data_IF_003095719523
#
_entry.id   IF_003095719523
#
_cell.length_a   1.000
_cell.length_b   1.000
_cell.length_c   1.000
_cell.angle_alpha   90.00
_cell.angle_beta   90.00
_cell.angle_gamma   90.00
#
_symmetry.space_group_name_H-M   'P 1'
#
loop_
_entity.id
_entity.type
_entity.pdbx_description
1 polymer ?
#
# COMPACT_ATOMS: atom_id res chain seq x y z
N UNK A 1 -2.31 -4.69 -19.59
CA UNK A 1 -2.39 -5.82 -20.91
C UNK A 1 -2.86 -5.90 -22.22
N UNK A 2 -0.98 -5.71 -23.24
CA UNK A 2 -1.18 -5.27 -24.52
C UNK A 2 -1.65 -6.63 -24.88
N UNK A 3 -2.59 -6.45 -25.94
CA UNK A 3 -3.28 -7.28 -27.38
C UNK A 3 -2.48 -7.20 -28.43
N UNK A 4 -2.10 -8.87 -28.19
CA UNK A 4 -1.43 -9.76 -29.31
C UNK A 4 -2.08 -9.48 -30.28
N UNK A 5 -1.51 -8.71 -31.62
CA UNK A 5 -2.26 -8.71 -32.51
C UNK A 5 -3.13 -7.59 -32.94
N UNK A 6 -2.94 -6.60 -31.71
CA UNK A 6 -3.96 -5.69 -32.08
C UNK A 6 -5.35 -5.83 -31.59
N UNK A 7 -5.68 -7.11 -30.76
CA UNK A 7 -7.38 -7.95 -30.44
C UNK A 7 -8.36 -7.92 -31.47
N UNK A 8 -9.51 -8.26 -31.14
CA UNK A 8 -10.35 -8.74 -31.57
C UNK A 8 -10.86 -7.56 -33.00
N UNK A 9 -10.55 -6.05 -33.10
CA UNK A 9 -10.57 -5.00 -34.23
C UNK A 9 -9.51 -4.37 -33.73
N UNK A 10 -8.80 -4.88 -34.72
CA UNK A 10 -7.12 -3.80 -34.61
C UNK A 10 -6.82 -2.56 -35.45
N UNK A 11 -8.29 -2.21 -35.81
CA UNK A 11 -8.19 -1.08 -36.57
C UNK A 11 -9.30 -0.36 -35.67
N UNK A 12 -10.23 -0.36 -34.90
CA UNK A 12 -10.28 0.35 -33.72
C UNK A 12 -9.53 0.74 -32.60
N UNK A 13 -8.84 -0.65 -32.38
CA UNK A 13 -7.34 -0.24 -31.24
C UNK A 13 -6.31 0.56 -31.38
N UNK A 14 -6.17 0.33 -33.04
CA UNK A 14 -5.14 1.33 -33.61
C UNK A 14 -5.64 2.83 -33.69
N UNK A 15 -6.51 3.01 -33.67
CA UNK A 15 -7.22 4.34 -33.87
C UNK A 15 -7.22 4.88 -32.26
N UNK A 16 -8.01 4.00 -31.76
CA UNK A 16 -7.90 4.73 -30.09
C UNK A 16 -6.28 4.87 -29.74
N UNK A 17 -5.68 3.83 -29.80
CA UNK A 17 -4.10 4.33 -29.20
C UNK A 17 -3.76 5.84 -29.77
N UNK A 18 -3.80 6.30 -31.39
CA UNK A 18 -3.66 7.36 -32.06
C UNK A 18 -4.53 8.53 -31.33
N UNK A 19 -5.98 8.14 -31.32
CA UNK A 19 -6.19 9.62 -30.20
C UNK A 19 -6.17 9.66 -29.00
N UNK A 20 -5.30 8.77 -28.46
CA UNK A 20 -4.94 9.10 -26.51
C UNK A 20 -3.46 9.72 -26.98
N UNK A 21 -2.66 9.29 -28.30
CA UNK A 21 -1.68 10.26 -28.30
C UNK A 21 -1.38 11.64 -29.20
N UNK A 22 -2.84 11.52 -29.29
CA UNK A 22 -3.65 12.93 -29.93
C UNK A 22 -3.57 13.86 -28.86
N UNK A 23 -4.03 13.49 -27.84
CA UNK A 23 -4.59 13.92 -26.70
C UNK A 23 -3.93 14.23 -25.85
N UNK A 24 -2.61 13.35 -25.60
CA UNK A 24 -1.38 13.49 -25.25
C UNK A 24 -0.58 14.39 -25.58
N UNK A 25 -1.15 15.22 -26.49
CA UNK A 25 0.13 16.17 -27.16
C UNK A 25 0.76 15.68 -27.72
N UNK A 26 1.03 14.34 -28.45
CA UNK A 26 2.55 13.27 -29.66
C UNK A 26 2.46 14.26 -30.86
N UNK A 27 3.85 14.25 -31.12
CA UNK A 27 3.79 14.78 -32.34
C UNK A 27 3.70 13.81 -33.04
N UNK A 28 4.00 13.40 -34.74
CA UNK A 28 3.53 12.46 -35.69
C UNK A 28 4.57 11.86 -35.72
N UNK A 29 5.76 12.05 -35.39
CA UNK A 29 7.65 11.51 -35.13
C UNK A 29 7.59 10.60 -34.28
N UNK A 30 6.68 10.63 -33.04
CA UNK A 30 6.34 10.13 -31.89
C UNK A 30 5.48 9.01 -32.18
N UNK A 31 4.48 9.09 -33.12
CA UNK A 31 3.36 7.88 -33.59
C UNK A 31 4.23 7.09 -34.58
N UNK A 32 5.11 8.11 -35.71
CA UNK A 32 5.25 6.60 -36.32
C UNK A 32 6.54 5.98 -35.82
N UNK A 33 7.38 6.17 -34.45
CA UNK A 33 8.15 5.61 -34.16
C UNK A 33 7.06 4.62 -33.04
N UNK A 34 6.21 4.82 -32.22
CA UNK A 34 5.33 3.79 -31.64
C UNK A 34 4.81 2.79 -32.60
N UNK A 35 4.61 3.11 -33.80
CA UNK A 35 4.06 2.27 -34.44
C UNK A 35 4.84 1.20 -35.39
N UNK A 36 5.96 1.09 -35.04
CA UNK A 36 7.24 0.38 -35.19
C UNK A 36 7.07 -1.03 -34.54
N UNK A 37 6.90 -0.96 -33.79
CA UNK A 37 7.01 -2.16 -32.12
C UNK A 37 5.41 -2.20 -31.52
N UNK A 38 4.83 -1.36 -31.17
CA UNK A 38 3.12 -0.76 -30.17
C UNK A 38 2.79 -1.99 -31.21
N UNK A 39 2.06 -3.12 -29.85
CA UNK A 39 1.68 -4.29 -30.39
C UNK A 39 -0.57 -3.27 -30.64
N UNK A 40 -0.64 -2.56 -30.02
CA UNK A 40 -1.94 -2.06 -30.11
C UNK A 40 -1.68 -1.32 -31.78
N UNK A 41 -1.02 -0.93 -32.16
CA UNK A 41 -0.74 -0.19 -33.78
C UNK A 41 -0.46 -1.47 -35.08
N UNK A 42 -0.42 -2.26 -34.81
CA UNK A 42 -0.09 -3.64 -35.69
C UNK A 42 -1.22 -3.36 -36.72
N UNK A 43 -2.29 -3.21 -36.93
CA UNK A 43 -3.07 -2.79 -37.93
C UNK A 43 -2.44 -1.49 -38.75
N UNK A 44 -1.65 -0.64 -38.59
CA UNK A 44 -1.01 -0.03 -39.43
C UNK A 44 0.44 -0.45 -40.39
N UNK A 45 0.61 -1.64 -39.97
CA UNK A 45 2.02 -2.17 -40.06
C UNK A 45 1.30 -3.68 -41.24
N UNK A 46 0.10 -4.12 -40.28
CA UNK A 46 -0.12 -5.17 -41.25
C UNK A 46 -1.64 -4.83 -42.10
N UNK A 47 -2.29 -5.87 -43.31
CA UNK A 47 -3.25 -6.34 -43.92
C UNK A 47 -3.77 -7.38 -43.38
N UNK A 48 -5.34 -8.00 -43.57
CA UNK A 48 -5.67 -9.10 -43.82
C UNK A 48 -5.72 -9.54 -45.42
N UNK A 49 -5.30 -10.59 -45.47
CA UNK A 49 -5.66 -11.48 -46.52
C UNK A 49 -6.81 -11.86 -47.16
N UNK A 50 -7.22 -12.20 -48.04
CA UNK A 50 -8.49 -12.45 -48.58
C UNK A 50 -8.21 -13.78 -48.86
N UNK A 51 -7.22 -14.32 -49.08
CA UNK A 51 -7.19 -15.82 -49.31
C UNK A 51 -6.50 -16.60 -48.52
N UNK A 52 -6.45 -15.97 -47.20
CA UNK A 52 -6.57 -17.11 -46.18
C UNK A 52 -5.78 -15.73 -45.17
N UNK A 53 -6.71 -16.56 -43.78
CA UNK A 53 -7.14 -15.15 -42.54
C UNK A 53 -5.56 -15.15 -41.68
N UNK A 54 -4.10 -15.28 -42.30
CA UNK A 54 -3.13 -14.18 -42.00
C UNK A 54 -3.30 -12.91 -42.35
N UNK A 55 -2.27 -12.24 -41.45
CA UNK A 55 -2.01 -11.10 -41.62
C UNK A 55 -1.21 -10.93 -42.50
N UNK A 56 -0.38 -9.90 -43.54
CA UNK A 56 0.40 -10.06 -44.84
C UNK A 56 1.03 -8.37 -44.33
N UNK A 57 2.27 -8.06 -44.14
CA UNK A 57 2.75 -6.74 -44.27
C UNK A 57 2.24 -5.91 -45.00
N UNK A 58 1.97 -4.60 -44.96
CA UNK A 58 1.88 -3.79 -45.92
C UNK A 58 3.23 -3.09 -46.11
N UNK A 59 3.02 -2.41 -47.71
CA UNK A 59 4.01 -1.95 -48.46
C UNK A 59 4.44 -0.29 -47.41
N UNK A 60 6.09 -0.22 -46.96
CA UNK A 60 6.30 0.84 -46.08
C UNK A 60 5.69 2.13 -46.64
N UNK A 61 5.49 2.65 -47.91
CA UNK A 61 4.71 4.24 -48.66
C UNK A 61 3.01 3.45 -48.40
N UNK A 62 2.71 2.57 -48.14
CA UNK A 62 0.92 2.42 -47.86
C UNK A 62 0.73 2.48 -46.55
N UNK A 63 1.74 1.95 -45.49
CA UNK A 63 1.79 2.17 -44.04
C UNK A 63 1.43 3.40 -43.68
N UNK A 64 2.78 4.49 -44.32
CA UNK A 64 3.34 5.83 -43.85
C UNK A 64 1.80 6.48 -43.93
N UNK A 65 1.20 6.23 -45.76
CA UNK A 65 0.36 7.14 -45.79
C UNK A 65 -1.18 7.10 -45.23
N UNK A 66 -1.51 5.97 -44.85
CA UNK A 66 -2.54 5.20 -43.76
C UNK A 66 -2.17 5.56 -42.48
N UNK A 67 -0.85 5.69 -42.14
CA UNK A 67 -1.27 6.07 -40.36
C UNK A 67 -1.36 7.88 -40.65
N UNK A 68 -0.72 8.72 -41.54
CA UNK A 68 -0.78 9.57 -41.53
C UNK A 68 -2.11 10.49 -41.57
N UNK A 69 -3.02 9.53 -42.61
CA UNK A 69 -4.33 10.33 -42.66
C UNK A 69 -5.03 9.25 -41.43
N UNK A 70 -5.06 9.06 -40.62
CA UNK A 70 -5.78 8.57 -39.49
C UNK A 70 -5.01 9.45 -37.81
N UNK A 71 -3.87 10.27 -38.26
CA UNK A 71 -3.34 11.25 -37.48
C UNK A 71 -4.32 12.17 -37.50
N UNK A 72 -4.52 12.79 -38.92
CA UNK A 72 -5.04 13.84 -39.15
C UNK A 72 -6.26 13.56 -38.73
N UNK A 73 -6.85 12.93 -38.89
CA UNK A 73 -8.67 12.55 -38.58
C UNK A 73 -8.45 12.14 -37.01
N UNK A 74 -7.37 11.64 -36.14
CA UNK A 74 -7.46 11.66 -34.54
C UNK A 74 -6.86 12.59 -34.13
N UNK A 75 -6.09 13.95 -35.00
CA UNK A 75 -5.83 15.15 -34.39
C UNK A 75 -7.09 16.33 -34.61
N UNK A 76 -8.00 16.08 -35.72
CA UNK A 76 -9.24 16.83 -35.92
C UNK A 76 -10.02 16.05 -34.92
N UNK A 77 -10.25 14.78 -34.52
CA UNK A 77 -10.91 14.62 -33.27
C UNK A 77 -10.62 15.07 -32.11
N UNK A 78 -9.22 15.00 -31.43
CA UNK A 78 -8.84 15.25 -30.28
C UNK A 78 -9.04 17.07 -30.11
N UNK A 79 -9.58 17.69 -31.57
CA UNK A 79 -9.68 19.16 -31.10
C UNK A 79 -11.14 19.00 -30.47
N UNK A 80 -12.40 18.34 -30.39
CA UNK A 80 -13.64 18.01 -30.25
C UNK A 80 -13.41 17.60 -29.18
N UNK A 81 -11.91 16.66 -27.88
CA UNK A 81 -11.86 16.38 -27.35
C UNK A 81 -10.74 17.05 -26.20
N UNK A 82 -9.86 18.37 -27.11
CA UNK A 82 -9.71 19.60 -26.47
C UNK A 82 -10.29 20.30 -25.42
N UNK A 83 -10.74 19.72 -24.48
CA UNK A 83 -11.03 20.49 -23.12
C UNK A 83 -12.01 22.20 -23.53
N UNK A 84 -13.27 21.45 -24.42
CA UNK A 84 -13.98 22.88 -23.65
C UNK A 84 -14.04 21.91 -22.31
N UNK A 85 -13.78 22.82 -21.31
CA UNK A 85 -14.29 22.34 -19.83
C UNK A 85 -15.53 22.19 -19.53
N UNK A 86 -16.01 20.87 -19.90
CA UNK A 86 -17.31 20.38 -18.63
C UNK A 86 -16.80 21.05 -17.04
N UNK A 87 -17.64 21.88 -16.93
CA UNK A 87 -17.54 22.57 -15.29
C UNK A 87 -17.46 21.36 -14.89
N UNK A 88 -16.75 20.21 -14.82
CA UNK A 88 -16.74 19.04 -13.70
C UNK A 88 -17.07 19.77 -12.53
N UNK A 89 -17.73 19.72 -10.96
CA UNK A 89 -17.79 20.23 -10.01
C UNK A 89 -16.49 20.33 -9.51
N UNK A 90 -15.84 21.03 -9.06
CA UNK A 90 -14.25 21.12 -8.82
C UNK A 90 -14.42 19.86 -7.45
N UNK A 91 -13.47 19.05 -8.09
CA UNK A 91 -13.49 17.85 -7.27
C UNK A 91 -13.28 18.12 -5.38
N UNK A 92 -13.89 17.85 -4.57
CA UNK A 92 -13.39 18.79 -3.70
C UNK A 92 -12.12 17.79 -2.86
N UNK A 93 -11.35 18.25 -2.91
CA UNK A 93 -9.38 17.89 -2.00
C UNK A 93 -9.65 18.21 -0.90
N UNK A 94 -10.53 18.90 -0.21
CA UNK A 94 -10.87 19.21 1.19
C UNK A 94 -9.78 18.21 2.03
N UNK A 95 -10.90 16.49 1.75
CA UNK A 95 -10.58 15.42 2.53
C UNK A 95 -8.75 15.62 2.52
N UNK A 96 -8.29 15.19 1.27
CA UNK A 96 -7.01 14.92 1.30
C UNK A 96 -6.18 15.67 1.60
N UNK A 97 -6.52 16.87 1.13
CA UNK A 97 -5.60 18.04 1.80
C UNK A 97 -5.55 18.31 3.77
N UNK A 98 -6.60 17.90 4.00
CA UNK A 98 -6.51 17.93 5.56
C UNK A 98 -5.65 16.19 5.72
N UNK A 99 -5.39 15.26 4.82
CA UNK A 99 -4.74 14.32 5.67
C UNK A 99 -3.56 14.37 5.22
N UNK A 100 -2.52 14.97 3.91
CA UNK A 100 -1.56 15.52 3.96
C UNK A 100 -1.26 16.32 5.08
N UNK A 101 -2.07 17.17 5.21
CA UNK A 101 -1.17 18.49 6.44
C UNK A 101 -1.11 17.75 7.43
N UNK A 102 -2.05 16.76 7.96
CA UNK A 102 -2.32 16.11 9.49
C UNK A 102 -0.76 14.77 9.35
N UNK A 103 -0.63 14.54 7.83
CA UNK A 103 0.65 13.44 8.00
C UNK A 103 1.93 14.47 8.37
N UNK A 104 2.20 15.83 7.32
CA UNK A 104 3.11 16.62 7.71
C UNK A 104 3.14 17.12 9.27
N UNK A 105 2.35 17.52 9.57
CA UNK A 105 2.35 17.70 11.08
C UNK A 105 2.78 16.42 11.77
N UNK A 106 2.21 15.25 11.88
CA UNK A 106 2.66 13.99 12.41
C UNK A 106 4.47 13.65 12.44
N UNK A 107 5.02 13.87 11.26
CA UNK A 107 6.22 13.68 10.78
C UNK A 107 6.68 14.72 11.33
N UNK A 108 6.74 16.05 11.55
CA UNK A 108 6.91 17.44 12.09
C UNK A 108 7.63 16.79 13.36
N UNK A 109 6.15 16.27 14.08
CA UNK A 109 5.93 16.18 15.69
C UNK A 109 6.97 15.08 15.99
N UNK A 110 7.38 14.25 14.87
CA UNK A 110 8.27 12.94 15.59
C UNK A 110 9.51 13.47 16.03
N UNK A 111 9.97 14.78 14.90
CA UNK A 111 11.43 15.15 14.67
C UNK A 111 11.49 16.43 15.74
N UNK A 112 10.48 17.28 16.04
CA UNK A 112 10.60 18.32 17.23
C UNK A 112 10.42 17.86 18.64
N UNK A 113 9.62 16.86 18.62
CA UNK A 113 9.89 16.09 19.94
C UNK A 113 10.04 14.88 20.31
N UNK A 114 11.12 14.59 19.94
CA UNK A 114 12.07 13.02 19.89
C UNK A 114 11.86 12.12 21.11
N UNK A 115 11.74 13.24 21.99
CA UNK A 115 11.44 12.36 23.56
C UNK A 115 10.37 11.80 23.76
N UNK A 116 9.50 12.25 23.15
CA UNK A 116 8.09 11.66 23.28
C UNK A 116 7.98 9.99 22.68
N UNK A 117 9.00 10.06 21.07
CA UNK A 117 8.44 9.00 20.47
C UNK A 117 9.67 8.16 20.01
N UNK A 118 10.97 8.36 20.77
CA UNK A 118 12.25 7.43 20.75
C UNK A 118 12.71 7.19 22.34
N UNK A 119 11.86 7.67 23.25
CA UNK A 119 12.70 7.38 24.68
C UNK A 119 12.78 6.40 24.93
N UNK A 120 11.57 5.41 25.01
CA UNK A 120 11.37 4.17 25.05
C UNK A 120 11.32 3.17 24.32
N UNK A 121 11.40 1.89 24.06
CA UNK A 121 11.07 1.00 22.77
C UNK A 121 9.30 1.26 22.59
N UNK A 122 8.34 1.00 23.53
CA UNK A 122 7.36 1.47 23.15
C UNK A 122 6.80 2.42 22.50
N UNK A 123 7.70 3.57 22.84
CA UNK A 123 7.29 5.35 22.04
C UNK A 123 7.82 4.49 20.62
N UNK A 124 9.08 4.25 20.13
CA UNK A 124 9.37 3.39 19.02
C UNK A 124 8.13 2.45 17.94
N UNK A 125 7.40 1.86 18.74
CA UNK A 125 6.62 0.87 18.21
C UNK A 125 5.00 1.79 18.02
N UNK A 126 4.89 2.80 18.76
CA UNK A 126 3.73 3.78 19.02
C UNK A 126 3.87 4.27 17.15
N UNK A 127 5.00 5.47 17.48
CA UNK A 127 5.51 5.68 16.04
C UNK A 127 5.83 5.04 14.83
N UNK A 128 5.86 3.92 14.68
CA UNK A 128 6.08 3.21 13.76
C UNK A 128 4.45 2.90 13.42
N UNK A 129 4.05 2.75 14.22
CA UNK A 129 2.23 2.55 14.04
C UNK A 129 1.34 3.59 13.70
N UNK A 130 1.72 4.79 14.19
CA UNK A 130 1.47 6.38 13.57
C UNK A 130 1.90 5.59 12.49
N UNK A 131 3.24 6.27 11.65
CA UNK A 131 3.22 5.90 10.28
C UNK A 131 2.65 4.98 9.55
N UNK A 132 2.25 3.73 10.13
CA UNK A 132 1.69 2.57 9.22
C UNK A 132 0.27 3.20 9.00
N UNK A 133 -0.38 4.00 10.02
CA UNK A 133 -2.01 4.28 9.63
C UNK A 133 -2.22 5.33 8.91
N UNK A 134 -1.09 6.22 8.75
CA UNK A 134 -1.13 7.67 8.34
C UNK A 134 -0.54 7.10 6.76
N UNK A 135 0.18 5.99 6.54
CA UNK A 135 0.53 5.79 5.22
C UNK A 135 -0.44 4.85 4.51
N UNK A 136 -1.92 4.12 5.40
CA UNK A 136 -3.01 4.02 4.83
C UNK A 136 -4.19 4.73 4.06
N UNK A 137 -3.70 5.98 5.24
CA UNK A 137 -4.93 7.39 4.84
C UNK A 137 -4.49 7.99 3.69
N UNK A 138 -3.39 7.95 3.73
CA UNK A 138 -2.37 9.12 2.11
C UNK A 138 -2.99 7.74 1.02
N UNK A 139 -2.49 6.38 1.43
CA UNK A 139 -2.76 5.63 0.37
C UNK A 139 -4.46 5.05 -0.22
N UNK A 140 -5.35 4.92 0.41
CA UNK A 140 -6.21 5.14 0.23
C UNK A 140 -7.10 6.13 -0.18
N UNK A 141 -6.75 7.53 0.75
CA UNK A 141 -7.01 8.50 0.24
C UNK A 141 -8.41 9.01 1.18
N UNK A 142 -8.35 8.56 2.51
CA UNK A 142 -9.21 8.10 3.27
C UNK A 142 -9.24 8.58 4.69
N UNK A 143 -9.58 9.79 5.39
CA UNK A 143 -9.30 9.75 6.76
C UNK A 143 -9.61 8.86 7.95
N UNK A 144 -10.30 7.66 7.53
CA UNK A 144 -11.12 6.81 8.43
C UNK A 144 -10.75 5.27 7.26
N UNK A 145 -9.34 4.74 7.90
CA UNK A 145 -8.86 3.52 7.53
C UNK A 145 -9.42 2.09 8.21
N UNK A 146 -9.54 1.46 7.84
CA UNK A 146 -9.40 0.06 8.23
C UNK A 146 -8.32 -0.68 8.74
N UNK A 147 -7.26 -1.07 9.78
CA UNK A 147 -6.52 -1.08 10.07
C UNK A 147 -6.71 -2.58 10.99
N UNK A 148 -6.56 -3.69 10.46
CA UNK A 148 -6.59 -4.96 10.93
C UNK A 148 -5.29 -5.33 11.83
N UNK A 149 -5.14 -5.51 13.10
CA UNK A 149 -3.75 -5.72 14.12
C UNK A 149 -3.20 -6.77 12.98
N UNK A 150 -3.17 -7.69 12.75
CA UNK A 150 -2.76 -8.73 11.60
C UNK A 150 -1.84 -8.09 10.58
N UNK A 151 -2.75 -7.23 9.98
CA UNK A 151 -2.23 -6.25 8.79
C UNK A 151 -1.00 -5.02 9.04
N UNK A 152 -1.22 -4.77 10.18
CA UNK A 152 -0.57 -3.84 10.56
C UNK A 152 0.78 -4.35 11.43
N UNK A 153 0.99 -5.32 11.36
CA UNK A 153 1.75 -6.43 12.27
C UNK A 153 2.71 -6.75 10.95
N UNK A 154 1.84 -7.41 10.02
CA UNK A 154 2.57 -7.46 8.92
C UNK A 154 3.15 -6.37 8.15
N UNK A 155 2.78 -5.09 7.64
CA UNK A 155 3.17 -4.10 7.32
C UNK A 155 4.30 -3.35 8.41
N UNK A 156 4.64 -3.78 9.52
CA UNK A 156 5.21 -3.10 9.90
C UNK A 156 6.35 -3.86 10.45
N UNK A 157 6.24 -4.99 10.63
CA UNK A 157 7.06 -6.24 11.24
C UNK A 157 6.92 -6.83 12.56
N UNK A 158 6.46 -5.73 13.15
CA UNK A 158 5.39 -5.81 15.07
C UNK A 158 5.19 -6.73 15.48
N UNK A 159 5.29 -7.84 16.18
CA UNK A 159 4.09 -8.62 16.34
C UNK A 159 2.80 -8.18 17.09
N UNK A 160 1.72 -8.80 16.69
CA UNK A 160 0.28 -8.42 16.20
C UNK A 160 -0.06 -8.04 18.00
N UNK A 161 0.17 -8.80 19.11
CA UNK A 161 -0.04 -7.85 20.27
C UNK A 161 0.82 -6.93 20.65
N UNK A 162 1.79 -6.32 20.50
CA UNK A 162 2.73 -5.16 20.54
C UNK A 162 1.71 -4.12 19.88
N UNK A 163 1.51 -4.51 18.38
CA UNK A 163 0.48 -3.48 17.81
C UNK A 163 -0.89 -2.82 18.54
N UNK A 164 -1.82 -4.60 19.25
CA UNK A 164 -2.62 -3.77 20.19
C UNK A 164 -2.48 -2.95 21.28
N UNK A 165 -1.41 -3.60 22.15
CA UNK A 165 -0.97 -2.65 22.91
C UNK A 165 -0.71 -1.24 22.41
N UNK A 166 -0.24 -0.78 21.66
CA UNK A 166 0.99 0.18 21.13
C UNK A 166 -0.65 1.05 20.70
N UNK A 167 -1.89 0.45 20.03
CA UNK A 167 -3.02 0.89 19.42
C UNK A 167 -3.79 1.69 20.54
N UNK A 168 -3.85 0.77 22.07
CA UNK A 168 -4.22 0.99 23.18
C UNK A 168 -3.71 2.41 23.37
N UNK A 169 -2.51 2.08 23.48
CA UNK A 169 -1.91 3.64 24.07
C UNK A 169 -1.93 4.86 23.35
N UNK A 170 -1.95 4.60 21.78
CA UNK A 170 -2.47 6.35 21.35
C UNK A 170 -3.47 6.17 21.47
N UNK A 171 -4.57 5.48 21.33
CA UNK A 171 -6.04 5.90 21.78
C UNK A 171 -5.95 6.88 22.84
N UNK A 172 -5.74 6.04 23.74
CA UNK A 172 -5.60 6.93 25.69
C UNK A 172 -5.18 8.25 25.45
N UNK A 173 -3.99 8.58 24.70
CA UNK A 173 -2.97 9.55 24.74
C UNK A 173 -3.91 10.60 23.85
N UNK A 174 -4.90 10.21 22.99
CA UNK A 174 -5.64 10.96 22.42
C UNK A 174 -4.85 11.22 20.65
N UNK A 175 -3.88 10.31 20.46
CA UNK A 175 -3.38 10.57 18.87
C UNK A 175 -3.68 9.92 17.63
N UNK A 176 -4.60 8.84 18.14
CA UNK A 176 -5.54 8.17 17.45
C UNK A 176 -7.02 8.11 17.71
N UNK A 177 -7.90 8.08 17.13
CA UNK A 177 -9.65 7.98 17.53
C UNK A 177 -9.97 6.20 16.99
N UNK A 178 -10.97 6.06 17.27
CA UNK A 178 -11.38 4.18 16.95
C UNK A 178 -12.73 4.84 16.59
N UNK A 179 -12.92 4.80 15.69
CA UNK A 179 -14.09 5.40 14.62
C UNK A 179 -15.10 4.46 14.83
N UNK A 180 -14.81 2.96 14.14
CA UNK A 180 -15.77 1.68 14.60
C UNK A 180 -14.84 0.63 15.31
N UNK A 181 -15.48 -0.21 15.91
CA UNK A 181 -15.40 -1.56 15.96
C UNK A 181 -14.75 -2.35 15.36
N UNK A 182 -13.81 -3.40 15.76
CA UNK A 182 -14.00 -4.65 14.51
C UNK A 182 -15.16 -5.28 14.76
N UNK A 183 -15.89 -6.02 13.80
CA UNK A 183 -17.07 -6.57 13.72
C UNK A 183 -17.18 -7.74 12.56
N UNK A 184 -17.05 -9.13 13.32
CA UNK A 184 -17.03 -10.30 12.11
C UNK A 184 -15.64 -10.30 11.43
N UNK A 185 -15.69 -10.16 9.86
CA UNK A 185 -14.36 -10.37 9.56
C UNK A 185 -13.86 -8.70 9.04
N UNK A 186 -14.63 -7.71 9.67
CA UNK A 186 -14.18 -6.10 9.29
C UNK A 186 -13.24 -5.90 10.21
N UNK A 187 -12.27 -5.36 10.09
CA UNK A 187 -11.28 -4.43 10.90
C UNK A 187 -11.54 -3.48 11.68
N UNK A 188 -11.46 -3.07 12.76
CA UNK A 188 -11.55 -1.74 13.22
C UNK A 188 -11.21 -0.90 12.06
N UNK A 189 -11.10 0.34 12.49
CA UNK A 189 -11.41 1.92 11.50
C UNK A 189 -10.95 2.75 12.69
N UNK A 190 -9.78 3.72 12.32
CA UNK A 190 -9.00 4.38 13.09
C UNK A 190 -8.79 5.36 12.36
N UNK A 191 -8.83 6.57 12.79
CA UNK A 191 -8.68 7.76 12.29
C UNK A 191 -7.14 8.35 13.34
N UNK A 192 -6.25 9.13 12.36
CA UNK A 192 -5.00 10.18 13.18
C UNK A 192 -6.01 11.06 13.89
N UNK A 193 -5.75 11.47 14.72
CA UNK A 193 -6.11 12.75 15.65
C UNK A 193 -5.46 13.76 14.90
N UNK A 194 -6.04 14.89 15.07
CA UNK A 194 -5.68 16.32 14.91
C UNK A 194 -4.55 17.12 15.38
N UNK A 195 -4.77 16.65 16.97
CA UNK A 195 -3.50 17.14 18.05
C UNK A 195 -2.31 17.39 18.09
N UNK A 196 -2.09 16.71 16.46
CA UNK A 196 -0.82 17.18 15.80
C UNK A 196 -0.49 18.94 15.40
N UNK A 197 -1.81 19.41 15.39
CA UNK A 197 -2.20 20.64 15.17
C UNK A 197 -1.91 21.67 16.41
N UNK A 198 -0.84 22.80 16.38
CA UNK A 198 -0.94 23.76 17.15
C UNK A 198 -2.76 24.46 17.22
N UNK A 199 -3.35 24.96 17.82
CA UNK A 199 -4.65 25.27 17.65
C UNK A 199 -4.34 26.27 16.88
N UNK A 200 -4.80 26.45 15.49
CA UNK A 200 -4.93 27.99 14.64
C UNK A 200 -6.12 28.26 15.39
N UNK A 201 -5.48 29.56 16.06
CA UNK A 201 -6.31 30.74 16.42
C UNK A 201 -6.79 31.33 14.84
N UNK A 202 -7.89 31.15 14.36
CA UNK A 202 -8.47 31.59 13.57
C UNK A 202 -9.28 32.87 13.87
N UNK A 203 -9.36 34.24 13.96
CA UNK A 203 -9.57 35.11 13.93
C UNK A 203 -9.77 36.00 12.66
N UNK A 204 -11.32 35.97 11.48
CA UNK A 204 -11.56 36.70 10.85
C UNK A 204 -12.32 35.61 9.30
N UNK A 205 -12.92 36.29 8.61
CA UNK A 205 -13.59 35.65 7.45
C UNK A 205 -12.52 36.06 6.55
N UNK A 206 -11.95 34.85 6.10
CA UNK A 206 -11.05 35.39 4.54
C UNK A 206 -11.37 34.25 3.36
N UNK A 207 -11.78 34.21 2.33
CA UNK A 207 -11.77 33.25 1.43
C UNK A 207 -10.11 32.61 1.82
N UNK A 208 -10.29 31.50 1.34
CA UNK A 208 -9.17 30.47 1.54
C UNK A 208 -8.12 30.63 0.43
N UNK A 209 -7.51 31.40 0.33
CA UNK A 209 -6.27 31.92 -0.11
C UNK A 209 -4.72 31.52 -0.07
N UNK A 210 -5.14 30.43 0.80
CA UNK A 210 -3.75 28.96 1.17
C UNK A 210 -4.37 27.71 0.19
N UNK A 211 -5.39 27.52 -0.35
CA UNK A 211 -5.36 26.64 -0.91
C UNK A 211 -4.74 25.94 -2.11
N UNK A 212 -3.82 24.91 -1.97
CA UNK A 212 -2.07 24.50 -2.62
C UNK A 212 -3.53 24.36 -3.81
N UNK A 213 -2.55 24.82 -4.97
CA UNK A 213 -2.99 24.18 -6.40
C UNK A 213 -2.92 22.53 -6.31
N UNK A 214 -4.05 22.03 -7.27
CA UNK A 214 -4.30 20.76 -7.21
C UNK A 214 -2.98 19.79 -7.59
N UNK A 215 -2.08 20.34 -8.32
CA UNK A 215 -1.27 19.26 -8.80
C UNK A 215 0.15 19.34 -7.57
N UNK A 216 0.38 20.48 -7.11
CA UNK A 216 1.37 20.59 -6.08
C UNK A 216 0.67 19.31 -4.76
N UNK A 217 -0.37 19.07 -4.26
CA UNK A 217 -0.84 18.36 -3.36
C UNK A 217 -0.61 17.71 -3.75
N UNK A 218 -0.83 16.60 -4.73
CA UNK A 218 -0.62 15.48 -5.72
C UNK A 218 0.74 15.06 -5.73
N UNK A 219 1.56 15.67 -6.14
CA UNK A 219 3.54 15.95 -5.78
C UNK A 219 3.66 15.54 -4.62
N UNK A 220 3.30 16.17 -3.12
CA UNK A 220 3.24 16.11 -2.54
C UNK A 220 3.02 15.07 -1.80
N UNK A 221 1.65 14.50 -1.82
CA UNK A 221 1.44 13.14 -1.45
C UNK A 221 2.15 12.21 -2.10
N UNK A 222 2.53 12.06 -3.04
CA UNK A 222 3.62 11.13 -3.73
C UNK A 222 4.67 11.02 -2.65
N UNK A 223 5.37 11.78 -2.61
CA UNK A 223 6.54 12.32 -2.03
C UNK A 223 6.67 11.58 -0.59
N UNK A 224 5.42 12.32 0.11
CA UNK A 224 5.23 11.25 1.72
C UNK A 224 4.70 10.37 1.49
N UNK A 225 4.48 9.50 0.25
CA UNK A 225 4.13 8.36 0.39
C UNK A 225 5.14 7.25 0.16
N UNK A 226 5.83 7.92 -0.62
CA UNK A 226 7.40 7.05 -0.97
C UNK A 226 8.10 7.22 0.17
N UNK A 227 8.52 8.20 1.54
CA UNK A 227 9.33 8.55 2.51
C UNK A 227 8.68 7.48 3.31
N UNK A 228 7.09 7.82 3.11
CA UNK A 228 6.77 6.22 4.30
C UNK A 228 7.08 5.08 3.97
N UNK A 229 7.14 4.85 2.42
CA UNK A 229 7.01 3.37 2.21
C UNK A 229 8.18 2.72 2.61
N UNK A 230 9.37 3.75 2.02
CA UNK A 230 10.74 3.67 2.35
C UNK A 230 10.97 3.25 3.75
N UNK A 231 10.70 3.96 5.04
CA UNK A 231 10.63 3.79 5.97
C UNK A 231 10.50 2.61 6.51
N UNK A 232 8.83 2.36 6.36
CA UNK A 232 7.89 1.04 6.36
C UNK A 232 8.98 -0.24 6.33
N UNK A 233 9.17 -0.72 4.78
CA UNK A 233 9.91 -1.54 3.93
C UNK A 233 11.56 -1.70 4.48
N UNK A 234 12.01 -0.55 4.63
CA UNK A 234 13.56 -0.52 5.27
C UNK A 234 13.69 -1.18 6.85
N UNK A 235 12.49 -0.60 7.85
CA UNK A 235 12.15 -1.66 9.25
C UNK A 235 11.85 -2.63 9.48
N UNK A 236 11.04 -3.43 8.16
CA UNK A 236 10.71 -4.50 8.30
C UNK A 236 11.41 -5.47 7.60
N UNK A 237 12.28 -5.58 9.09
CA UNK A 237 13.00 -7.33 8.56
C UNK A 237 13.55 -7.85 9.85
N UNK A 238 13.78 -9.30 9.35
CA UNK A 238 14.21 -10.11 10.82
C UNK A 238 15.55 -9.53 11.53
N UNK A 239 16.39 -9.07 11.22
CA UNK A 239 17.30 -8.63 12.15
C UNK A 239 16.62 -7.48 13.17
N UNK A 240 15.58 -6.93 12.93
CA UNK A 240 15.53 -5.67 13.37
C UNK A 240 14.65 -5.95 14.73
N UNK A 241 14.36 -7.48 14.60
CA UNK A 241 13.24 -7.86 15.97
C UNK A 241 14.34 -8.36 16.80
N UNK A 242 13.45 -8.18 18.17
CA UNK A 242 14.14 -8.29 19.68
C UNK A 242 15.06 -9.37 19.76
N UNK A 243 16.00 -10.13 18.98
CA UNK A 243 16.68 -11.16 19.22
C UNK A 243 17.69 -11.01 18.26
N UNK A 244 17.52 -9.86 17.18
CA UNK A 244 18.44 -9.32 16.72
C UNK A 244 19.31 -7.73 16.95
N UNK A 245 18.93 -7.03 15.93
CA UNK A 245 19.69 -5.21 16.52
C UNK A 245 18.46 -4.33 17.02
N UNK A 246 17.36 -5.14 17.07
CA UNK A 246 16.18 -4.37 17.58
C UNK A 246 15.32 -3.41 17.38
N UNK A 247 14.95 -2.79 18.01
CA UNK A 247 14.13 -1.10 17.30
C UNK A 247 14.89 -0.09 17.55
N UNK A 248 15.59 0.37 18.24
CA UNK A 248 16.40 1.71 17.99
C UNK A 248 17.61 1.55 16.42
N UNK A 249 18.01 0.61 16.46
CA UNK A 249 18.63 0.18 15.24
C UNK A 249 18.26 0.04 13.53
N UNK A 250 16.61 -0.20 14.09
CA UNK A 250 15.63 -0.04 13.13
C UNK A 250 15.50 0.79 12.97
N UNK A 251 15.06 1.93 13.41
CA UNK A 251 14.41 3.75 13.90
C UNK A 251 15.79 4.28 12.93
N UNK A 252 17.13 3.58 13.29
CA UNK A 252 18.23 4.60 12.74
C UNK A 252 18.53 3.96 11.45
N UNK A 253 18.44 3.00 10.82
CA UNK A 253 18.42 2.28 9.65
C UNK A 253 17.41 2.95 8.23
N UNK A 254 16.14 3.13 8.59
CA UNK A 254 15.18 3.87 8.53
C UNK A 254 15.54 5.11 7.94
N UNK A 255 16.18 5.92 8.82
CA UNK A 255 16.35 7.27 8.52
C UNK A 255 17.80 7.55 7.59
N UNK A 256 18.33 6.04 7.54
CA UNK A 256 19.65 6.46 6.18
C UNK A 256 18.97 6.85 4.80
N UNK A 257 19.70 6.75 4.17
CA UNK A 257 19.52 6.99 2.42
C UNK A 257 20.96 6.64 1.85
N UNK A 258 20.29 5.90 0.90
CA UNK A 258 21.99 5.54 -0.33
C UNK A 258 22.70 7.03 -0.18
N UNK A 259 22.25 8.51 -0.35
CA UNK A 259 22.89 9.62 -0.07
C UNK A 259 23.67 9.58 1.64
N UNK A 260 24.87 10.28 1.51
CA UNK A 260 25.87 10.42 2.44
C UNK A 260 25.39 11.97 3.50
N UNK A 261 24.50 11.49 4.66
CA UNK A 261 24.25 12.53 5.83
C UNK A 261 25.27 12.60 6.72
N UNK A 262 25.31 13.90 7.35
CA UNK A 262 26.07 14.07 8.88
C UNK A 262 24.94 12.98 9.78
N UNK A 263 25.82 12.90 10.96
CA UNK A 263 25.16 12.54 12.39
C UNK A 263 23.52 12.99 12.77
N UNK A 264 24.10 14.78 12.49
CA UNK A 264 22.69 15.38 13.40
C UNK A 264 21.22 15.30 11.94
N UNK A 265 21.84 15.08 10.76
CA UNK A 265 20.51 15.36 10.06
C UNK A 265 20.24 13.66 10.29
N UNK A 266 20.68 12.52 10.32
CA UNK A 266 20.18 11.17 10.49
C UNK A 266 19.71 11.63 11.81
N UNK A 267 19.82 12.19 13.11
CA UNK A 267 19.56 12.34 14.51
C UNK A 267 18.24 13.10 14.12
N UNK A 268 18.17 14.14 12.95
CA UNK A 268 16.51 14.82 12.96
C UNK A 268 15.60 13.85 12.42
N UNK A 269 16.27 13.30 11.50
CA UNK A 269 15.52 12.57 10.38
C UNK A 269 14.90 11.22 11.39
N UNK A 270 15.10 10.53 12.38
CA UNK A 270 14.98 9.56 12.82
C UNK A 270 14.21 9.86 14.63
N UNK A 271 14.30 11.37 14.71
CA UNK A 271 13.75 11.97 16.26
C UNK A 271 14.51 11.17 17.00
N UNK A 272 16.23 11.04 16.96
CA UNK A 272 16.33 10.34 17.88
C UNK A 272 17.74 11.98 18.79
N UNK A 273 18.27 11.49 20.21
CA UNK A 273 19.46 12.27 21.01
C UNK A 273 20.28 12.05 19.73
N UNK A 274 21.27 12.59 19.57
CA UNK A 274 23.08 12.36 18.99
C UNK A 274 23.86 11.45 19.25
N UNK A 275 23.24 10.83 20.79
CA UNK A 275 24.76 10.31 21.32
C UNK A 275 23.48 9.20 21.14
N UNK A 276 22.83 8.74 21.39
CA UNK A 276 21.54 7.34 20.59
C UNK A 276 21.97 7.37 19.62
N UNK A 277 21.61 8.09 18.52
CA UNK A 277 21.84 8.00 17.14
C UNK A 277 23.48 7.59 17.03
N UNK A 278 24.03 8.01 17.44
CA UNK A 278 26.03 7.10 17.28
C UNK A 278 26.55 6.26 17.71
N UNK A 279 25.68 5.83 18.70
CA UNK A 279 26.09 4.48 19.37
C UNK A 279 25.19 3.29 18.24
N UNK A 280 23.80 3.95 17.61
CA UNK A 280 23.20 2.98 16.63
C UNK A 280 23.60 2.60 15.64
N UNK A 281 24.88 4.08 14.79
CA UNK A 281 25.32 3.98 13.60
C UNK A 281 26.75 3.06 14.01
N UNK A 282 27.49 3.29 14.78
CA UNK A 282 28.68 2.27 15.35
C UNK A 282 28.02 0.96 15.52
N UNK A 283 26.66 0.65 16.02
CA UNK A 283 26.20 -0.88 15.62
C UNK A 283 25.92 -1.06 14.77
N UNK A 284 25.14 -0.21 13.42
CA UNK A 284 24.95 -0.62 12.17
C UNK A 284 26.11 -0.91 11.67
N UNK A 285 27.32 -0.04 11.30
CA UNK A 285 28.60 -0.30 10.72
C UNK A 285 29.10 -1.72 11.19
N UNK A 286 29.19 -1.85 12.67
CA UNK A 286 30.09 -3.02 12.75
C UNK A 286 29.52 -4.62 12.29
N UNK A 287 27.67 -4.20 12.01
CA UNK A 287 27.49 -5.29 10.68
C UNK A 287 26.96 -4.99 9.38
N UNK A 288 28.12 -3.67 9.01
CA UNK A 288 28.30 -3.71 7.42
C UNK A 288 26.81 -3.22 6.92
N UNK A 289 26.13 -2.46 8.13
CA UNK A 289 24.57 -2.34 7.18
C UNK A 289 24.17 -0.44 7.15
N UNK A 290 25.41 -0.16 7.72
CA UNK A 290 25.58 1.47 7.03
C UNK A 290 26.94 1.03 7.15
N UNK A 291 27.69 2.43 6.27
CA UNK A 291 28.81 2.94 5.98
C UNK A 291 29.40 4.74 6.48
N UNK A 292 29.96 4.51 7.07
CA UNK A 292 30.66 6.02 7.10
C UNK A 292 31.53 6.40 5.58
N UNK A 293 31.04 7.60 5.00
CA UNK A 293 32.19 7.97 3.88
C UNK A 293 32.47 9.50 4.18
N UNK A 294 33.24 9.99 3.47
CA UNK A 294 33.36 11.44 3.60
C UNK A 294 32.24 12.52 3.34
N UNK A 295 31.10 11.96 2.44
CA UNK A 295 29.72 12.46 2.30
C UNK A 295 28.80 12.69 3.56
N UNK A 296 29.42 11.59 4.67
CA UNK A 296 28.14 11.44 5.70
C UNK A 296 27.88 9.94 6.04
N UNK A 297 27.31 9.73 6.85
CA UNK A 297 26.78 8.41 6.72
C UNK A 297 25.50 8.08 5.91
N UNK A 298 25.60 6.53 5.63
CA UNK A 298 24.84 6.03 4.11
C UNK A 298 24.41 4.52 4.53
N UNK A 299 23.12 4.17 4.09
CA UNK A 299 22.88 2.77 4.00
C UNK A 299 24.21 2.13 3.36
N UNK A 300 24.68 0.99 2.89
CA UNK A 300 25.91 0.25 2.10
C UNK A 300 24.50 -0.16 1.09
N UNK A 301 25.69 0.00 0.01
CA UNK A 301 24.70 -0.37 -1.68
C UNK A 301 24.33 -1.91 -1.83
N UNK A 302 25.08 -2.77 -1.39
CA UNK A 302 24.45 -4.20 -0.73
C UNK A 302 23.76 -4.20 -0.09
N UNK A 303 22.56 -4.89 0.13
CA UNK A 303 21.55 -5.36 1.19
C UNK A 303 22.02 -6.71 2.01
N UNK A 304 23.11 -6.39 3.46
CA UNK A 304 23.14 -7.78 4.08
C UNK A 304 22.42 -8.06 5.20
N UNK A 305 21.22 -7.38 5.31
CA UNK A 305 20.09 -7.78 6.17
C UNK A 305 19.63 -9.21 6.10
N UNK A 306 19.59 -10.16 5.27
CA UNK A 306 19.65 -11.44 5.13
C UNK A 306 20.46 -12.08 5.54
N UNK A 307 21.94 -11.98 4.89
CA UNK A 307 22.89 -12.64 5.47
C UNK A 307 22.89 -12.53 7.13
N UNK A 308 22.66 -11.24 7.65
CA UNK A 308 22.65 -11.09 9.13
C UNK A 308 21.63 -11.62 10.35
N UNK A 309 20.62 -12.04 9.07
CA UNK A 309 19.11 -12.77 9.97
C UNK A 309 19.72 -14.27 9.96
N UNK A 310 20.16 -14.52 8.95
CA UNK A 310 20.91 -15.74 8.98
C UNK A 310 21.95 -16.04 10.06
N UNK A 311 22.63 -15.30 10.22
CA UNK A 311 23.92 -15.54 11.07
C UNK A 311 23.49 -15.35 12.83
N UNK A 312 22.37 -14.44 12.96
CA UNK A 312 21.72 -14.07 14.26
C UNK A 312 20.43 -15.39 14.27
N UNK A 313 20.33 -16.86 13.94
CA UNK A 313 19.39 -17.85 13.28
C UNK A 313 17.97 -16.97 13.54
N UNK A 314 17.77 -15.96 12.82
CA UNK A 314 16.69 -15.15 12.55
C UNK A 314 15.45 -14.78 11.29
N UNK A 315 16.68 -15.75 10.95
CA UNK A 315 15.75 -15.95 9.04
C UNK A 315 14.44 -16.10 8.93
N UNK A 316 13.47 -16.05 8.38
CA UNK A 316 11.96 -16.07 8.28
C UNK A 316 11.37 -15.79 9.73
N UNK A 317 11.72 -15.12 10.35
CA UNK A 317 10.87 -15.33 11.48
C UNK A 317 9.38 -14.24 11.19
N UNK A 318 10.13 -13.34 10.77
CA UNK A 318 8.28 -12.35 9.88
C UNK A 318 7.75 -13.42 9.24
N UNK A 319 8.21 -13.99 7.87
CA UNK A 319 7.77 -15.00 7.03
C UNK A 319 6.76 -15.82 7.99
N UNK A 320 7.20 -16.37 9.17
CA UNK A 320 6.84 -17.57 9.68
C UNK A 320 5.32 -17.15 10.51
N UNK A 321 5.60 -15.74 11.13
CA UNK A 321 4.36 -14.76 11.64
C UNK A 321 3.71 -14.41 10.31
N UNK A 322 3.59 -14.28 9.48
CA UNK A 322 2.95 -13.88 8.46
C UNK A 322 2.32 -14.93 7.90
N UNK A 323 2.38 -16.07 7.91
CA UNK A 323 1.90 -17.33 7.47
C UNK A 323 1.16 -17.99 8.76
N UNK A 324 1.49 -17.69 10.25
CA UNK A 324 0.55 -17.83 11.48
C UNK A 324 -0.29 -16.96 11.24
N UNK A 325 -0.47 -15.53 10.82
CA UNK A 325 -1.61 -14.80 10.62
C UNK A 325 -2.64 -15.55 9.73
N UNK A 326 -1.53 -15.69 8.20
CA UNK A 326 -2.77 -15.95 7.39
C UNK A 326 -3.91 -17.71 7.69
N UNK A 327 -3.04 -18.64 8.71
CA UNK A 327 -3.73 -18.87 9.15
C UNK A 327 -5.06 -18.45 10.27
N UNK A 328 -4.54 -18.04 10.64
CA UNK A 328 -5.50 -17.24 12.01
C UNK A 328 -6.54 -16.40 11.35
N UNK A 329 -6.16 -15.85 10.31
CA UNK A 329 -7.59 -15.10 9.93
C UNK A 329 -8.00 -16.48 8.88
N UNK A 330 -7.91 -17.10 8.33
CA UNK A 330 -8.51 -18.44 7.42
C UNK A 330 -9.53 -19.00 8.44
N UNK A 331 -8.79 -19.31 9.96
CA UNK A 331 -9.98 -20.08 10.62
C UNK A 331 -10.80 -18.99 11.43
N UNK A 332 -10.61 -17.84 11.33
CA UNK A 332 -11.11 -16.61 12.29
C UNK A 332 -12.90 -16.65 10.69
N UNK A 333 -12.42 -16.69 10.12
CA UNK A 333 -13.42 -16.64 8.26
C UNK A 333 -14.18 -17.54 8.70
N UNK A 334 -13.34 -18.84 8.47
CA UNK A 334 -14.54 -19.78 9.05
C UNK A 334 -15.27 -20.04 10.20
N UNK A 335 -14.77 -19.47 11.53
CA UNK A 335 -15.78 -19.32 12.62
C UNK A 335 -16.67 -18.37 11.79
N UNK A 336 -16.77 -17.36 11.77
CA UNK A 336 -17.54 -16.54 11.35
C UNK A 336 -18.65 -16.74 10.02
N UNK A 337 -18.32 -17.59 9.63
CA UNK A 337 -19.30 -18.06 8.69
C UNK A 337 -19.77 -19.32 8.88
N UNK A 338 -19.40 -20.06 10.14
CA UNK A 338 -20.57 -20.76 11.10
C UNK A 338 -21.26 -20.38 12.02
N UNK A 339 -20.72 -19.38 12.87
CA UNK A 339 -21.63 -18.17 13.43
C UNK A 339 -22.65 -17.73 12.61
N UNK A 340 -22.58 -17.00 11.26
CA UNK A 340 -23.84 -16.66 10.18
C UNK A 340 -24.35 -18.15 9.87
N UNK A 341 -24.31 -19.28 9.91
CA UNK A 341 -24.80 -20.21 9.31
C UNK A 341 -26.22 -20.44 10.77
N UNK A 342 -25.47 -20.62 12.21
CA UNK A 342 -26.32 -20.99 13.06
C UNK A 342 -26.89 -19.69 13.40
N UNK A 343 -26.93 -18.59 13.18
CA UNK A 343 -27.59 -17.26 13.10
C UNK A 343 -28.86 -17.42 12.26
N UNK A 344 -29.18 -18.35 11.07
CA UNK A 344 -29.98 -17.93 9.85
C UNK A 344 -29.78 -16.80 9.12
N UNK A 345 -30.24 -16.70 7.79
CA UNK A 345 -30.51 -15.75 7.12
C UNK A 345 -30.23 -14.52 7.52
N UNK A 346 -29.15 -13.70 7.60
CA UNK A 346 -29.38 -12.52 8.32
C UNK A 346 -29.90 -11.88 7.05
N UNK A 347 -30.49 -10.40 7.52
CA UNK A 347 -30.97 -9.35 6.42
C UNK A 347 -29.82 -8.48 6.33
N UNK A 348 -29.50 -8.43 4.74
CA UNK A 348 -28.02 -7.85 4.49
C UNK A 348 -28.49 -6.16 4.88
N UNK A 349 -27.39 -5.97 5.96
CA UNK A 349 -27.63 -4.28 5.88
C UNK A 349 -26.50 -4.09 5.01
N UNK A 350 -26.71 -2.69 4.09
CA UNK A 350 -26.39 -2.18 3.33
C UNK A 350 -25.36 -1.26 4.18
N UNK A 351 -23.83 -1.63 4.83
CA UNK A 351 -23.15 -0.89 5.21
C UNK A 351 -22.57 -0.20 4.08
N UNK A 352 -22.72 1.35 4.02
CA UNK A 352 -21.72 1.88 2.98
C UNK A 352 -19.95 1.15 3.26
N UNK A 353 -19.40 0.77 2.09
CA UNK A 353 -18.19 0.54 1.91
C UNK A 353 -17.11 1.18 2.11
N UNK A 354 -16.84 1.39 3.40
CA UNK A 354 -15.72 2.35 3.51
C UNK A 354 -14.48 2.16 2.82
N UNK A 355 -13.75 3.07 2.04
CA UNK A 355 -12.34 2.86 1.25
C UNK A 355 -11.40 2.10 1.85
N UNK A 356 -11.80 0.81 1.32
CA UNK A 356 -10.40 -0.28 1.98
C UNK A 356 -9.33 0.01 0.76
N UNK A 357 -8.12 0.31 1.52
CA UNK A 357 -6.66 0.31 1.02
C UNK A 357 -6.96 -1.04 0.13
N UNK A 358 -6.46 -1.74 -1.43
CA UNK A 358 -6.90 -2.60 -1.72
C UNK A 358 -5.86 -4.00 -1.28
N UNK A 359 -5.03 -3.26 -0.90
CA UNK A 359 -3.95 -4.30 -0.43
C UNK A 359 -4.72 -5.61 1.50
N UNK A 360 -6.05 -4.52 1.82
CA UNK A 360 -6.00 -5.33 2.71
C UNK A 360 -7.97 -5.74 2.31
N UNK A 361 -7.85 -6.70 1.24
CA UNK A 361 -8.90 -7.21 0.89
C UNK A 361 -9.36 -8.14 1.57
N UNK A 362 -10.24 -8.39 2.80
CA UNK A 362 -10.88 -9.51 3.63
C UNK A 362 -11.87 -9.70 2.34
N UNK A 363 -11.73 -9.73 1.45
CA UNK A 363 -12.82 -10.59 0.34
C UNK A 363 -12.00 -12.39 0.55
N UNK A 364 -12.86 -12.86 1.01
CA UNK A 364 -13.20 -14.29 1.93
C UNK A 364 -12.60 -14.80 0.70
N UNK A 365 -11.18 -15.17 0.42
CA UNK A 365 -10.91 -16.15 -0.73
C UNK A 365 -11.82 -17.50 -1.14
N UNK A 366 -12.45 -18.16 -0.13
CA UNK A 366 -13.23 -19.18 -0.76
C UNK A 366 -14.77 -18.78 -1.01
N UNK A 367 -14.96 -17.60 -0.70
CA UNK A 367 -16.51 -16.81 -0.80
C UNK A 367 -17.53 -16.33 0.23
N UNK A 368 -19.14 -17.57 -0.05
CA UNK A 368 -20.00 -17.36 1.01
C UNK A 368 -19.70 -18.10 1.67
N UNK A 369 -20.87 -18.25 3.51
CA UNK A 369 -20.94 -18.78 4.20
C UNK A 369 -20.84 -20.63 3.95
N UNK A 370 -21.56 -20.43 3.01
CA UNK A 370 -21.22 -22.41 1.87
C UNK A 370 -19.96 -22.35 1.31
N UNK A 371 -19.62 -21.95 1.54
CA UNK A 371 -18.02 -22.69 0.75
C UNK A 371 -17.21 -23.18 1.91
N UNK A 372 -17.59 -22.85 3.03
CA UNK A 372 -16.89 -23.46 4.14
C UNK A 372 -17.35 -24.54 4.72
N UNK A 373 -16.46 -25.51 5.33
CA UNK A 373 -16.97 -26.74 6.04
C UNK A 373 -17.91 -26.58 6.75
N UNK A 374 -18.50 -27.61 8.00
CA UNK A 374 -19.23 -27.65 9.21
C UNK A 374 -17.83 -27.26 10.30
N UNK A 375 -18.00 -26.40 10.97
CA UNK A 375 -16.63 -25.87 12.04
C UNK A 375 -16.03 -27.05 12.73
N UNK A 376 -15.28 -27.48 13.04
CA UNK A 376 -14.98 -29.05 13.81
C UNK A 376 -15.55 -28.64 15.50
N UNK A 377 -16.00 -29.57 16.22
CA UNK A 377 -16.64 -29.23 17.44
C UNK A 377 -15.79 -30.55 18.67
N UNK A 378 -15.92 -30.18 19.90
CA UNK A 378 -15.22 -31.39 20.36
C UNK A 378 -17.11 -32.36 21.32
N UNK A 379 -16.07 -33.14 22.38
CA UNK A 379 -17.49 -34.09 22.52
C UNK A 379 -19.02 -33.24 23.09
N UNK A 380 -18.37 -32.03 23.86
CA UNK A 380 -19.03 -31.60 24.73
C UNK A 380 -19.77 -30.46 23.66
N UNK A 381 -20.14 -30.75 22.56
CA UNK A 381 -20.36 -29.84 21.07
C UNK A 381 -20.04 -28.38 21.03
N UNK A 382 -18.99 -27.98 21.57
CA UNK A 382 -18.74 -26.54 22.08
C UNK A 382 -17.41 -26.37 20.75
N UNK A 383 -17.22 -25.50 19.81
CA UNK A 383 -16.28 -25.48 19.15
C UNK A 383 -14.93 -25.41 19.28
N UNK A 384 -14.03 -26.57 18.38
CA UNK A 384 -13.10 -26.86 18.65
C UNK A 384 -11.62 -25.95 17.84
N UNK A 385 -11.73 -24.89 18.23
CA UNK A 385 -10.31 -24.29 17.90
C UNK A 385 -9.47 -24.56 17.42
N UNK A 386 -8.56 -25.67 18.43
CA UNK A 386 -7.78 -26.80 18.10
C UNK A 386 -7.35 -27.19 16.76
N UNK A 387 -8.47 -27.75 16.55
CA UNK A 387 -8.23 -28.99 15.28
C UNK A 387 -8.84 -28.18 14.34
N UNK A 388 -9.96 -26.59 14.25
CA UNK A 388 -10.07 -26.27 13.13
C UNK A 388 -8.35 -25.29 12.82
N UNK A 389 -7.87 -25.07 13.57
CA UNK A 389 -6.00 -24.71 13.18
C UNK A 389 -5.44 -26.14 12.52
N UNK A 390 -5.50 -27.27 12.73
CA UNK A 390 -4.93 -28.40 12.59
C UNK A 390 -5.28 -28.41 10.62
N UNK A 391 -6.75 -28.20 10.65
CA UNK A 391 -7.27 -28.40 9.27
C UNK A 391 -6.83 -27.00 7.88
N UNK A 392 -6.50 -26.04 8.88
CA UNK A 392 -6.07 -24.65 8.18
C UNK A 392 -4.74 -24.84 7.77
N UNK A 393 -3.82 -25.33 8.82
CA UNK A 393 -2.59 -25.28 8.81
C UNK A 393 -1.98 -26.58 7.92
N UNK A 394 -2.98 -27.75 7.30
CA UNK A 394 -2.91 -28.65 6.73
C UNK A 394 -3.10 -28.69 5.38
N UNK A 395 -4.01 -27.54 4.78
CA UNK A 395 -4.95 -26.94 3.74
C UNK A 395 -6.26 -28.03 3.48
N UNK A 396 -6.67 -29.01 4.28
CA UNK A 396 -7.51 -29.45 4.07
C UNK A 396 -8.97 -28.86 4.07
N UNK A 397 -9.48 -28.02 4.33
CA UNK A 397 -10.31 -27.21 4.07
C UNK A 397 -11.51 -27.94 3.08
N UNK A 398 -10.97 -27.31 1.77
CA UNK A 398 -11.41 -28.11 0.72
C UNK A 398 -12.08 -29.08 0.38
N UNK A 399 -11.04 -30.14 0.97
CA UNK A 399 -11.37 -31.80 0.92
C UNK A 399 -11.76 -31.73 2.23
N UNK A 400 -12.36 -31.73 3.59
CA UNK A 400 -13.75 -31.54 3.67
C UNK A 400 -14.78 -31.52 3.56
N UNK A 401 -14.89 -30.01 2.65
CA UNK A 401 -16.13 -29.64 2.16
C UNK A 401 -16.46 -30.43 1.10
N UNK A 402 -15.31 -30.77 0.52
CA UNK A 402 -16.36 -31.88 -0.80
C UNK A 402 -16.68 -33.52 -0.03
N UNK A 403 -16.02 -33.69 0.83
CA UNK A 403 -16.57 -34.77 1.74
C UNK A 403 -17.67 -34.67 2.49
N UNK A 404 -18.32 -33.75 3.02
CA UNK A 404 -19.44 -32.98 3.76
C UNK A 404 -20.69 -33.03 2.15
N UNK A 405 -20.46 -32.86 1.01
CA UNK A 405 -21.36 -32.53 0.05
C UNK A 405 -20.99 -34.29 -0.84
N UNK A 406 -20.26 -34.85 -0.32
CA UNK A 406 -20.34 -36.51 -0.81
C UNK A 406 -21.47 -37.48 -0.03
N UNK A 407 -21.34 -36.89 1.21
CA UNK A 407 -22.26 -37.46 2.41
C UNK A 407 -23.65 -37.20 2.67
#
# INVERSE_FOLDING_TARGET
MATVGGGADPSRTGYLCLLAAAVAGWSLVDVEHAARTAPGMEHYRTRNNPTGGRRTPRVPAEAASRLRRQWEKAQERATTYHYAPQERPERDLSELQGIVATVERMLTAFRVSPGRWTHTEHDLHDSTILTAIAWLSLRSGARDVAAPLRSIATLTGIPSTTVDRSLRRLRTAGWITRVREADGADGAVWRVSEKFSTPDVHVGPLHDMTARPPAQLFDIRATLLTDLEDRLEAGRHDIFTRGGLGPTARRIYEALTREGHNDQHISDRAGMPPSRTRAALARLKRHALATLTRDGWRRRVHDHRDRLARAFGLAGVLHRREQQYGHEREQWAWWNAELIRRAGKPTRRKTAATPRPVMFHLTDARGGPDMWPEYPRDADGLANHLEAMRYVRAGALQQLRDLELAA
#
